data_IF_907752716738
#
_entry.id   IF_907752716738
#
_cell.length_a   1.000
_cell.length_b   1.000
_cell.length_c   1.000
_cell.angle_alpha   90.00
_cell.angle_beta   90.00
_cell.angle_gamma   90.00
#
_symmetry.space_group_name_H-M   'P 1'
#
loop_
_entity.id
_entity.type
_entity.pdbx_description
1 polymer ?
#
# COMPACT_ATOMS: atom_id res chain seq x y z
N UNK A 1 -25.11 27.63 8.73
CA UNK A 1 -25.10 28.98 7.59
C UNK A 1 -25.03 28.16 6.36
N UNK A 2 -25.65 28.88 5.25
CA UNK A 2 -24.85 28.48 3.96
C UNK A 2 -23.75 28.95 3.15
N UNK A 3 -23.41 30.25 4.29
CA UNK A 3 -21.99 30.90 4.09
C UNK A 3 -20.51 29.70 4.83
N UNK A 4 -21.04 29.41 5.70
CA UNK A 4 -20.38 28.04 5.95
C UNK A 4 -20.08 26.90 5.41
N UNK A 5 -21.29 26.52 4.72
CA UNK A 5 -21.58 25.40 4.08
C UNK A 5 -20.56 25.07 2.92
N UNK A 6 -20.48 26.50 1.96
CA UNK A 6 -20.00 26.78 1.06
C UNK A 6 -18.64 26.78 1.16
N UNK A 7 -17.75 27.63 2.21
CA UNK A 7 -16.60 27.66 2.49
C UNK A 7 -16.26 26.52 3.22
N UNK A 8 -16.47 25.44 3.81
CA UNK A 8 -16.06 24.23 3.95
C UNK A 8 -15.97 23.54 2.83
N UNK A 9 -17.31 23.36 1.85
CA UNK A 9 -17.07 22.56 0.52
C UNK A 9 -15.49 23.43 -0.32
N UNK A 10 -15.50 24.34 -0.57
CA UNK A 10 -14.18 24.66 -0.99
C UNK A 10 -12.97 24.05 -0.82
N UNK A 11 -12.52 24.36 0.69
CA UNK A 11 -11.16 24.35 1.70
C UNK A 11 -11.15 22.29 1.70
N UNK A 12 -12.66 21.48 1.92
CA UNK A 12 -12.57 20.52 1.36
C UNK A 12 -12.16 19.94 -0.39
N UNK A 13 -12.40 20.92 -1.33
CA UNK A 13 -12.35 20.36 -2.87
C UNK A 13 -10.72 21.02 -2.67
N UNK A 14 -10.11 22.06 -2.21
CA UNK A 14 -8.50 22.41 -2.04
C UNK A 14 -7.51 21.42 -1.66
N UNK A 15 -8.29 20.48 -1.06
CA UNK A 15 -7.51 19.56 -0.21
C UNK A 15 -7.41 18.59 -1.27
N UNK A 16 -8.00 18.56 -2.04
CA UNK A 16 -7.70 17.18 -3.01
C UNK A 16 -7.42 17.53 -4.34
N UNK A 17 -7.10 18.64 -4.15
CA UNK A 17 -6.48 19.13 -5.98
C UNK A 17 -7.96 19.78 -6.81
N UNK A 18 -9.13 20.21 -6.40
CA UNK A 18 -9.61 20.68 -7.41
C UNK A 18 -11.10 22.09 -6.89
N UNK A 19 -9.98 23.01 -6.06
CA UNK A 19 -10.13 24.37 -6.32
C UNK A 19 -10.69 25.10 -7.50
N UNK A 20 -11.72 25.12 -7.24
CA UNK A 20 -12.61 26.00 -7.80
C UNK A 20 -13.85 25.25 -8.80
N UNK A 21 -13.88 23.92 -8.05
CA UNK A 21 -15.08 22.69 -8.91
C UNK A 21 -16.11 22.55 -8.13
N UNK A 22 -16.26 23.75 -6.90
CA UNK A 22 -17.66 23.48 -6.08
C UNK A 22 -19.01 23.71 -6.83
N UNK A 23 -19.05 23.86 -7.82
CA UNK A 23 -20.22 24.44 -8.85
C UNK A 23 -20.56 23.58 -10.20
N UNK A 24 -19.51 21.98 -10.06
CA UNK A 24 -19.76 21.43 -11.14
C UNK A 24 -20.52 20.25 -11.21
N UNK A 25 -21.36 19.22 -11.77
CA UNK A 25 -22.12 18.28 -11.47
C UNK A 25 -20.96 17.07 -11.49
N UNK A 26 -21.23 15.98 -11.10
CA UNK A 26 -20.73 14.63 -11.03
C UNK A 26 -20.49 14.21 -12.75
N UNK A 27 -21.46 14.21 -13.83
CA UNK A 27 -21.39 13.99 -15.39
C UNK A 27 -20.27 15.38 -15.75
N UNK A 28 -19.80 16.07 -15.28
CA UNK A 28 -18.98 17.03 -15.91
C UNK A 28 -17.51 16.59 -15.39
N UNK A 29 -17.14 15.86 -14.53
CA UNK A 29 -16.00 15.44 -13.87
C UNK A 29 -15.62 13.78 -14.58
N UNK A 30 -14.50 13.98 -14.83
CA UNK A 30 -13.35 12.57 -14.84
C UNK A 30 -13.86 11.59 -13.66
N UNK A 31 -13.38 10.76 -14.12
CA UNK A 31 -13.16 9.63 -13.13
C UNK A 31 -12.18 9.52 -12.26
N UNK A 32 -11.34 10.19 -12.23
CA UNK A 32 -10.65 10.67 -10.90
C UNK A 32 -10.85 11.90 -10.00
N UNK A 33 -11.86 12.67 -10.89
CA UNK A 33 -11.79 13.66 -10.37
C UNK A 33 -13.32 13.62 -9.07
N UNK A 34 -13.92 12.67 -10.05
CA UNK A 34 -14.94 11.91 -8.89
C UNK A 34 -14.74 11.13 -7.35
N UNK A 35 -13.73 10.66 -7.59
CA UNK A 35 -12.82 10.13 -6.66
C UNK A 35 -12.41 10.82 -5.62
N UNK A 36 -11.90 12.31 -6.13
CA UNK A 36 -11.13 13.19 -5.26
C UNK A 36 -12.37 13.49 -4.39
N UNK A 37 -13.61 14.18 -5.19
CA UNK A 37 -14.94 14.74 -4.31
C UNK A 37 -15.27 13.69 -3.51
N UNK A 38 -15.36 12.75 -3.71
CA UNK A 38 -15.90 11.23 -2.74
C UNK A 38 -14.87 11.49 -1.73
N UNK A 39 -13.42 11.74 -2.07
CA UNK A 39 -12.54 11.95 -1.03
C UNK A 39 -12.85 13.48 0.06
N UNK A 40 -13.04 14.17 -0.91
CA UNK A 40 -13.14 15.56 -0.34
C UNK A 40 -14.98 15.27 0.71
N UNK A 41 -15.46 14.57 0.09
CA UNK A 41 -16.78 14.47 0.97
C UNK A 41 -16.79 13.68 2.11
N UNK A 42 -15.93 12.52 2.27
CA UNK A 42 -15.00 11.84 3.76
C UNK A 42 -14.92 12.39 4.13
N UNK A 43 -14.01 13.73 4.09
CA UNK A 43 -12.98 14.52 4.72
C UNK A 43 -13.83 15.79 5.42
N UNK A 44 -14.75 16.15 4.55
CA UNK A 44 -15.47 17.84 4.82
C UNK A 44 -16.16 17.39 6.48
N UNK A 45 -16.36 16.30 7.26
CA UNK A 45 -16.55 16.22 8.44
C UNK A 45 -15.66 16.12 9.24
N UNK A 46 -14.23 16.25 9.10
CA UNK A 46 -13.01 15.91 10.05
C UNK A 46 -13.04 14.90 10.59
N UNK A 47 -13.50 13.58 9.97
CA UNK A 47 -13.51 12.63 11.01
C UNK A 47 -12.15 11.78 11.50
N UNK A 48 -11.94 11.29 12.47
CA UNK A 48 -10.97 10.63 12.71
C UNK A 48 -10.33 9.29 12.40
N UNK A 49 -11.22 8.98 11.75
CA UNK A 49 -11.15 7.24 11.00
C UNK A 49 -11.69 7.49 9.56
N UNK A 50 -11.13 7.26 8.18
CA UNK A 50 -11.66 6.91 7.55
C UNK A 50 -11.45 5.77 6.90
N UNK A 51 -12.62 4.80 6.43
CA UNK A 51 -12.22 3.60 5.70
C UNK A 51 -12.80 3.63 4.32
N UNK A 52 -11.51 3.59 3.06
CA UNK A 52 -11.38 3.74 2.13
C UNK A 52 -11.17 2.12 0.96
N UNK A 53 -12.84 1.88 0.66
CA UNK A 53 -12.60 0.11 -0.18
C UNK A 53 -12.42 0.62 -1.36
N UNK A 54 -11.54 -0.20 -2.01
CA UNK A 54 -11.48 -0.01 -2.89
C UNK A 54 -11.15 1.23 -4.13
N UNK A 55 -10.89 2.06 -3.74
CA UNK A 55 -10.70 3.78 -3.80
C UNK A 55 -10.23 3.91 -5.08
N UNK A 56 -9.41 3.46 -6.04
CA UNK A 56 -8.59 3.43 -6.93
C UNK A 56 -9.09 2.66 -8.22
N UNK A 57 -9.84 1.59 -8.04
CA UNK A 57 -9.95 0.69 -9.04
C UNK A 57 -11.14 1.19 -10.23
N UNK A 58 -11.44 2.03 -10.09
CA UNK A 58 -12.34 2.85 -11.37
C UNK A 58 -11.35 3.72 -12.20
N UNK A 59 -9.86 4.10 -11.77
CA UNK A 59 -8.59 4.36 -12.76
C UNK A 59 -7.61 3.62 -13.35
N UNK A 60 -7.37 4.04 -14.89
CA UNK A 60 -6.81 4.26 -15.60
C UNK A 60 -5.47 4.07 -14.59
N UNK A 61 -4.72 3.22 -14.99
CA UNK A 61 -2.82 3.31 -14.95
C UNK A 61 -2.15 4.39 -14.51
N UNK A 62 -2.29 5.48 -15.51
CA UNK A 62 -1.94 6.55 -15.90
C UNK A 62 -2.05 7.92 -14.77
N UNK A 63 -3.45 7.67 -14.28
CA UNK A 63 -4.32 8.44 -13.37
C UNK A 63 -3.98 7.90 -12.31
N UNK A 64 -3.77 6.61 -11.92
CA UNK A 64 -3.96 5.99 -10.56
C UNK A 64 -2.54 6.47 -9.78
N UNK A 65 -1.44 6.74 -10.51
CA UNK A 65 -0.33 7.33 -9.50
C UNK A 65 -0.63 8.53 -8.75
N UNK A 66 -1.05 9.64 -9.97
CA UNK A 66 -1.28 11.17 -9.54
C UNK A 66 -2.48 10.75 -8.52
N UNK A 67 -3.26 10.06 -8.64
CA UNK A 67 -4.28 10.14 -7.23
C UNK A 67 -4.48 10.00 -6.22
N UNK A 68 -3.34 8.82 -6.27
CA UNK A 68 -2.94 8.12 -4.58
C UNK A 68 -2.03 9.02 -4.26
N UNK A 69 -1.11 9.92 -4.76
CA UNK A 69 -0.25 10.89 -3.77
C UNK A 69 -0.98 11.67 -3.21
N UNK A 70 -2.17 12.39 -3.72
CA UNK A 70 -3.10 13.09 -3.59
C UNK A 70 -4.32 13.04 -2.45
N UNK A 71 -4.40 11.86 -2.80
CA UNK A 71 -5.12 11.22 -1.93
C UNK A 71 -4.35 11.08 -0.22
N UNK A 72 -3.16 10.44 -0.72
CA UNK A 72 -1.72 10.36 0.62
C UNK A 72 -1.56 11.77 1.62
N UNK A 73 -1.45 12.89 0.32
CA UNK A 73 -0.85 14.20 0.47
C UNK A 73 -2.62 14.59 1.70
N UNK A 74 -3.67 14.76 0.94
CA UNK A 74 -4.53 15.23 1.74
C UNK A 74 -5.13 14.26 3.18
N UNK A 75 -4.98 12.99 3.36
CA UNK A 75 -4.87 12.44 4.60
C UNK A 75 -4.43 12.98 5.62
N UNK A 76 -2.81 12.99 4.94
CA UNK A 76 -1.36 13.46 5.95
C UNK A 76 -1.73 14.67 6.38
N UNK A 77 -2.54 15.95 5.63
CA UNK A 77 -3.08 17.32 5.97
C UNK A 77 -3.68 17.33 7.11
N UNK A 78 -5.11 16.25 7.28
CA UNK A 78 -6.22 16.23 7.98
C UNK A 78 -5.88 15.67 8.96
N UNK A 79 -4.53 15.05 9.37
CA UNK A 79 -4.06 14.33 10.23
C UNK A 79 -5.33 13.07 10.59
N UNK A 80 -6.14 12.60 9.88
CA UNK A 80 -6.92 11.47 9.91
C UNK A 80 -6.09 10.06 9.98
N UNK A 81 -6.46 8.90 10.69
CA UNK A 81 -6.14 7.30 10.56
C UNK A 81 -6.99 7.13 9.28
N UNK A 82 -6.79 6.32 8.35
CA UNK A 82 -7.13 6.16 7.07
C UNK A 82 -6.96 4.17 7.12
N UNK A 83 -8.12 3.61 7.08
CA UNK A 83 -8.17 1.96 6.77
C UNK A 83 -7.97 2.16 4.81
N UNK A 84 -6.96 1.35 4.51
CA UNK A 84 -8.05 1.12 3.38
C UNK A 84 -7.68 -0.50 2.83
N UNK A 85 -8.77 -0.74 2.10
CA UNK A 85 -8.98 -2.40 1.63
C UNK A 85 -9.00 -2.09 0.04
N UNK A 86 -7.54 -2.86 -0.36
CA UNK A 86 -7.37 -3.45 -1.83
C UNK A 86 -6.62 -4.44 -1.76
N UNK A 87 -6.88 -4.98 -3.35
CA UNK A 87 -6.16 -5.91 -3.71
C UNK A 87 -4.84 -5.50 -4.95
N UNK A 88 -4.66 -4.35 -4.97
CA UNK A 88 -3.47 -3.61 -5.95
C UNK A 88 -2.34 -3.82 -4.53
N UNK A 89 -1.13 -4.37 -4.61
CA UNK A 89 -0.06 -4.77 -4.02
C UNK A 89 0.65 -3.58 -3.94
N UNK A 90 0.92 -3.07 -5.16
CA UNK A 90 1.58 -1.84 -4.94
C UNK A 90 1.02 -0.55 -4.38
N UNK A 91 -0.36 -0.56 -4.42
CA UNK A 91 -1.20 0.16 -3.82
C UNK A 91 -0.59 0.34 -2.28
N UNK A 92 -1.20 -0.78 -1.52
CA UNK A 92 -0.64 -0.69 -0.14
C UNK A 92 0.57 -0.87 0.16
N UNK A 93 2.03 -1.11 -0.61
CA UNK A 93 3.30 -0.88 -0.20
C UNK A 93 3.34 0.49 -0.71
N UNK A 94 2.99 1.18 -1.29
CA UNK A 94 3.74 2.65 -1.47
C UNK A 94 3.07 3.69 -0.61
N UNK A 95 1.14 3.33 -0.36
CA UNK A 95 0.64 4.41 -0.06
C UNK A 95 0.40 3.97 2.13
N UNK A 96 0.27 2.87 2.12
CA UNK A 96 0.46 2.50 3.71
C UNK A 96 1.61 2.52 4.89
N UNK A 97 1.04 3.18 6.52
CA UNK A 97 2.64 3.00 7.01
C UNK A 97 2.77 1.73 7.17
N UNK A 98 1.59 0.99 7.51
CA UNK A 98 1.33 -0.58 8.04
C UNK A 98 0.43 -1.53 6.97
N UNK A 99 0.91 -2.19 6.91
CA UNK A 99 0.11 -3.40 5.87
C UNK A 99 -0.46 -4.69 6.76
N UNK A 100 -1.55 -4.85 6.40
CA UNK A 100 -2.14 -6.07 7.28
C UNK A 100 -2.28 -7.38 5.55
N UNK A 101 -1.96 -8.02 5.61
CA UNK A 101 -2.37 -9.01 5.01
C UNK A 101 -3.27 -10.09 5.54
N UNK A 102 -4.51 -10.44 4.76
CA UNK A 102 -5.51 -11.45 4.99
C UNK A 102 -5.43 -12.43 4.02
N UNK A 103 -5.56 -13.47 5.01
CA UNK A 103 -5.86 -14.86 4.11
C UNK A 103 -6.64 -15.86 4.70
N UNK A 104 -7.58 -16.90 3.95
CA UNK A 104 -8.75 -17.24 4.51
C UNK A 104 -9.76 -16.14 5.75
N UNK A 105 -9.82 -15.20 5.77
CA UNK A 105 -10.63 -14.71 7.07
C UNK A 105 -9.73 -13.92 8.31
N UNK A 106 -8.08 -14.03 8.38
CA UNK A 106 -7.68 -13.96 9.44
C UNK A 106 -6.33 -13.17 8.88
N UNK A 107 -6.04 -12.07 9.97
CA UNK A 107 -4.29 -11.44 9.72
C UNK A 107 -3.32 -12.36 9.41
N UNK A 108 -3.04 -12.55 8.24
CA UNK A 108 -1.66 -13.32 8.20
C UNK A 108 -0.74 -12.76 8.71
N UNK A 109 -0.56 -11.88 8.52
CA UNK A 109 0.68 -10.93 8.70
C UNK A 109 0.64 -9.55 8.92
N UNK A 110 1.12 -8.36 9.80
CA UNK A 110 0.74 -7.14 9.78
C UNK A 110 2.10 -6.34 9.96
N UNK A 111 2.43 -5.84 9.09
CA UNK A 111 3.77 -4.77 9.30
C UNK A 111 4.00 -3.60 8.19
N UNK A 112 5.14 -2.68 8.87
CA UNK A 112 5.56 -1.76 7.35
C UNK A 112 5.89 -2.60 5.93
N UNK A 113 5.65 -1.61 5.12
CA UNK A 113 5.74 -2.25 3.86
C UNK A 113 7.13 -2.77 3.38
N UNK A 114 8.04 -2.41 4.55
CA UNK A 114 9.38 -2.78 4.26
C UNK A 114 9.51 -3.79 4.89
N UNK A 115 9.25 -4.25 5.89
CA UNK A 115 9.28 -5.69 6.62
C UNK A 115 8.94 -6.46 5.64
N UNK A 116 7.41 -6.34 5.30
CA UNK A 116 6.59 -6.86 4.89
C UNK A 116 7.30 -7.59 3.38
N UNK A 117 7.98 -7.14 2.63
CA UNK A 117 8.64 -7.47 1.77
C UNK A 117 9.88 -7.95 2.13
N UNK A 118 10.66 -7.12 2.72
CA UNK A 118 11.97 -8.30 3.38
C UNK A 118 11.70 -9.42 3.99
N UNK A 119 10.92 -9.11 5.26
CA UNK A 119 10.42 -10.34 5.71
C UNK A 119 8.95 -11.40 5.83
N UNK A 120 8.99 -11.60 5.19
CA UNK A 120 7.30 -12.11 4.78
C UNK A 120 7.48 -13.80 5.85
N UNK A 121 6.51 -13.58 6.66
CA UNK A 121 6.05 -14.62 7.45
C UNK A 121 6.39 -16.19 6.73
N UNK A 122 5.64 -16.31 5.90
CA UNK A 122 5.95 -17.64 5.15
C UNK A 122 6.40 -17.25 3.89
N UNK A 123 6.44 -18.23 2.34
CA UNK A 123 6.05 -18.16 1.04
C UNK A 123 5.34 -17.88 0.46
N UNK A 124 4.42 -17.84 0.98
CA UNK A 124 3.07 -17.45 0.17
C UNK A 124 2.94 -15.71 0.23
N UNK A 125 3.13 -15.76 1.37
CA UNK A 125 3.13 -14.33 1.47
C UNK A 125 4.35 -13.27 0.94
N UNK A 126 5.32 -13.99 1.06
CA UNK A 126 6.68 -13.61 -0.19
C UNK A 126 6.39 -13.63 -1.81
N UNK A 127 5.86 -14.37 -1.83
CA UNK A 127 4.86 -14.23 -3.46
C UNK A 127 3.73 -13.46 -3.64
N UNK A 128 2.95 -13.49 -2.82
CA UNK A 128 1.62 -12.45 -2.84
C UNK A 128 2.24 -10.53 -2.68
N UNK A 129 3.15 -10.25 -2.07
CA UNK A 129 3.71 -8.81 -1.48
C UNK A 129 4.57 -8.96 -2.99
N UNK A 130 5.18 -9.48 -3.79
CA UNK A 130 6.17 -9.33 -5.11
C UNK A 130 6.64 -10.12 -5.22
N UNK A 131 7.37 -10.30 -6.92
CA UNK A 131 7.87 -10.83 -7.08
C UNK A 131 9.30 -11.84 -5.93
N UNK A 132 9.25 -13.05 -6.07
CA UNK A 132 10.16 -13.96 -4.80
C UNK A 132 10.90 -15.54 -5.97
N UNK A 133 11.80 -15.54 -5.89
CA UNK A 133 12.58 -16.61 -6.12
C UNK A 133 12.90 -17.50 -4.81
N UNK A 134 12.38 -18.31 -4.57
CA UNK A 134 11.79 -19.53 -3.18
C UNK A 134 12.72 -20.71 -3.52
N UNK A 135 13.81 -21.04 -3.05
CA UNK A 135 14.65 -22.08 -2.95
C UNK A 135 15.02 -22.84 -1.98
N UNK A 136 14.93 -24.31 -1.36
CA UNK A 136 15.30 -25.02 -0.57
C UNK A 136 16.82 -24.65 -0.70
N UNK A 137 16.98 -24.42 0.70
CA UNK A 137 18.59 -24.62 1.37
C UNK A 137 19.17 -25.07 2.31
N UNK A 138 20.27 -25.67 2.46
CA UNK A 138 21.11 -26.23 3.48
C UNK A 138 21.78 -25.12 4.12
N UNK A 139 22.10 -24.80 5.52
CA UNK A 139 22.60 -23.51 5.88
C UNK A 139 24.01 -24.15 7.07
N UNK A 140 25.13 -23.67 5.98
CA UNK A 140 26.06 -23.73 7.15
C UNK A 140 26.12 -22.75 8.38
N UNK A 141 27.41 -23.49 9.19
CA UNK A 141 27.66 -22.52 10.37
C UNK A 141 28.20 -21.17 10.28
N UNK A 142 28.60 -20.66 9.04
CA UNK A 142 28.97 -19.53 8.54
C UNK A 142 28.02 -18.15 8.49
N UNK A 143 26.77 -19.09 8.27
CA UNK A 143 25.50 -18.07 8.01
C UNK A 143 25.42 -17.88 6.60
N UNK A 144 25.71 -19.09 5.58
CA UNK A 144 25.51 -19.33 4.10
C UNK A 144 24.50 -20.50 4.09
N UNK A 145 23.04 -20.12 2.96
CA UNK A 145 23.22 -21.01 2.59
C UNK A 145 23.50 -21.60 1.16
N UNK A 146 23.51 -22.43 1.01
CA UNK A 146 23.94 -23.54 -0.09
C UNK A 146 22.11 -24.03 -1.32
N UNK A 147 22.60 -23.36 -2.22
CA UNK A 147 21.01 -23.31 -2.75
C UNK A 147 21.67 -23.44 -4.15
N UNK A 148 20.44 -23.83 -4.98
CA UNK A 148 20.80 -24.52 -6.16
C UNK A 148 21.37 -23.39 -7.20
N UNK A 149 21.02 -22.13 -6.76
CA UNK A 149 22.10 -21.39 -7.55
C UNK A 149 23.36 -20.83 -6.74
N UNK A 150 24.24 -21.58 -6.15
CA UNK A 150 25.37 -21.41 -5.21
C UNK A 150 24.84 -21.00 -3.65
N UNK A 151 26.07 -20.63 -3.27
CA UNK A 151 25.66 -20.35 -2.41
C UNK A 151 25.31 -18.84 -1.81
N UNK A 152 24.30 -18.68 -0.84
CA UNK A 152 24.26 -17.30 -0.68
C UNK A 152 24.13 -16.75 0.57
N UNK A 153 24.82 -15.71 0.94
CA UNK A 153 24.98 -15.28 2.43
C UNK A 153 23.56 -14.50 2.66
N UNK A 154 22.97 -15.25 4.32
CA UNK A 154 22.01 -14.79 4.88
C UNK A 154 22.35 -13.69 5.72
N UNK A 155 20.83 -12.36 5.28
CA UNK A 155 20.92 -11.60 6.12
C UNK A 155 20.55 -11.42 7.57
N UNK A 156 19.79 -12.28 7.97
CA UNK A 156 19.81 -12.55 9.51
C UNK A 156 20.94 -14.13 9.71
N UNK A 157 21.02 -13.97 10.62
CA UNK A 157 22.06 -15.92 11.63
C UNK A 157 20.98 -16.51 11.72
N UNK A 158 20.74 -17.55 10.98
CA UNK A 158 19.88 -18.87 11.03
C UNK A 158 19.66 -19.42 11.82
N UNK A 159 20.37 -18.77 12.93
CA UNK A 159 20.02 -19.71 14.71
C UNK A 159 20.51 -21.20 14.38
N UNK A 160 19.74 -22.65 14.90
CA UNK A 160 20.33 -23.64 14.78
C UNK A 160 19.29 -24.57 13.78
N UNK A 161 19.15 -23.78 12.30
CA UNK A 161 18.22 -24.10 11.65
C UNK A 161 19.36 -24.59 10.57
N UNK A 162 18.92 -25.94 9.90
CA UNK A 162 20.20 -26.75 9.33
C UNK A 162 19.56 -26.32 8.18
N UNK A 163 18.23 -26.88 7.73
CA UNK A 163 17.56 -26.80 6.67
C UNK A 163 16.67 -25.76 6.13
N UNK A 164 16.25 -25.07 5.02
CA UNK A 164 15.33 -24.05 5.13
C UNK A 164 14.54 -23.88 3.49
N UNK A 165 14.14 -22.89 3.31
CA UNK A 165 13.81 -22.25 2.36
C UNK A 165 14.12 -20.53 2.08
N UNK A 166 15.13 -20.78 1.28
CA UNK A 166 15.43 -19.18 0.93
C UNK A 166 14.48 -17.97 0.39
N UNK A 167 14.55 -16.75 0.70
CA UNK A 167 14.13 -15.93 -0.08
C UNK A 167 14.91 -15.23 -0.91
N UNK A 168 14.78 -14.92 -2.03
CA UNK A 168 15.53 -13.71 -2.95
C UNK A 168 14.49 -13.06 -3.15
N UNK A 169 14.76 -11.91 -3.63
CA UNK A 169 13.90 -10.72 -4.33
C UNK A 169 14.96 -10.56 -5.66
N UNK A 170 14.60 -10.58 -6.60
CA UNK A 170 14.92 -10.16 -7.77
C UNK A 170 16.13 -9.38 -8.47
N UNK A 171 16.21 -8.11 -7.95
CA UNK A 171 17.13 -6.92 -7.75
C UNK A 171 18.22 -7.48 -6.78
N UNK A 172 18.40 -8.55 -5.72
CA UNK A 172 19.23 -9.30 -5.51
C UNK A 172 20.28 -9.79 -6.20
N UNK A 173 19.34 -10.51 -7.36
CA UNK A 173 20.09 -11.40 -8.68
C UNK A 173 21.25 -10.38 -9.57
N UNK A 174 22.29 -10.85 -9.28
CA UNK A 174 23.09 -10.13 -10.53
C UNK A 174 23.30 -11.37 -11.48
N UNK A 175 23.04 -10.98 -12.62
CA UNK A 175 23.39 -11.34 -13.88
C UNK A 175 24.90 -10.75 -14.50
#
# INVERSE_FOLDING_TARGET
>A
DRAERRRRTEESLDLVGLAGYGDRMPHELSGGQQQRVALARALAPRPQLILLDEPFNALDSALRTGVRSDVRAALRATGATAILVTHDQQEALSTADLVAVVRDGRVAQCATPQDLYRRPADPWIADFVGDAVILPGTVDSDGTARTALGPVPLATPPGDLRTGTVLLRPEQLRL
#
